data_IF_022973470503
#
_entry.id   IF_022973470503
#
_cell.length_a   1.000
_cell.length_b   1.000
_cell.length_c   1.000
_cell.angle_alpha   90.00
_cell.angle_beta   90.00
_cell.angle_gamma   90.00
#
_symmetry.space_group_name_H-M   'P 1'
#
loop_
_entity.id
_entity.type
_entity.pdbx_description
1 polymer ?
#
# COMPACT_ATOMS: atom_id res chain seq x y z
N UNK A 1 11.57 -16.01 45.47
CA UNK A 1 12.41 -16.04 44.13
C UNK A 1 13.95 -15.31 44.12
N UNK A 2 14.75 -16.37 44.16
CA UNK A 2 16.13 -15.59 44.21
C UNK A 2 16.58 -14.36 43.28
N UNK A 3 17.10 -13.36 43.34
CA UNK A 3 17.22 -12.36 42.87
C UNK A 3 18.19 -12.62 41.41
N UNK A 4 18.96 -13.60 41.45
CA UNK A 4 20.02 -14.33 40.58
C UNK A 4 19.19 -14.61 39.62
N UNK A 5 17.92 -15.97 39.87
CA UNK A 5 17.36 -16.15 38.91
C UNK A 5 16.05 -15.61 38.44
N UNK A 6 15.45 -14.39 38.77
CA UNK A 6 15.12 -13.16 38.30
C UNK A 6 15.89 -12.66 37.13
N UNK A 7 17.43 -12.01 37.46
CA UNK A 7 18.57 -11.83 36.57
C UNK A 7 18.25 -12.81 35.41
N UNK A 8 18.76 -13.78 35.66
CA UNK A 8 19.12 -14.95 34.48
C UNK A 8 17.48 -14.81 34.07
N UNK A 9 16.73 -14.85 34.83
CA UNK A 9 15.26 -15.03 33.54
C UNK A 9 15.38 -14.01 32.46
N UNK A 10 15.32 -12.01 33.01
CA UNK A 10 15.34 -11.61 32.45
C UNK A 10 16.48 -11.06 31.05
N UNK A 11 17.83 -11.51 31.62
CA UNK A 11 18.92 -11.52 30.27
C UNK A 11 18.16 -12.52 29.06
N UNK A 12 17.46 -14.23 29.43
CA UNK A 12 16.97 -14.61 28.71
C UNK A 12 15.72 -13.85 27.86
N UNK A 13 15.27 -13.57 28.28
CA UNK A 13 13.55 -12.95 27.89
C UNK A 13 14.13 -11.65 26.41
N UNK A 14 15.18 -10.92 27.39
CA UNK A 14 16.30 -9.66 26.40
C UNK A 14 16.63 -10.42 25.04
N UNK A 15 17.31 -11.93 24.92
CA UNK A 15 17.90 -12.28 24.41
C UNK A 15 17.24 -12.58 23.05
N UNK A 16 15.51 -13.12 23.95
CA UNK A 16 14.76 -13.74 22.79
C UNK A 16 14.26 -12.42 22.02
N UNK A 17 14.13 -11.69 22.49
CA UNK A 17 13.60 -10.15 22.07
C UNK A 17 14.10 -9.51 20.88
N UNK A 18 15.59 -9.46 21.51
CA UNK A 18 16.78 -9.08 20.26
C UNK A 18 16.59 -10.03 19.48
N UNK A 19 16.94 -11.15 19.31
CA UNK A 19 17.00 -12.16 18.21
C UNK A 19 15.60 -12.23 17.59
N UNK A 20 14.29 -12.04 18.44
CA UNK A 20 12.85 -12.10 17.37
C UNK A 20 13.09 -10.76 16.77
N UNK A 21 13.49 -9.65 17.00
CA UNK A 21 13.50 -8.15 16.39
C UNK A 21 14.45 -8.70 15.07
N UNK A 22 15.64 -9.08 15.35
CA UNK A 22 16.81 -9.12 14.40
C UNK A 22 16.12 -10.12 13.18
N UNK A 23 15.13 -11.51 13.62
CA UNK A 23 15.04 -12.15 12.75
C UNK A 23 13.94 -11.74 11.82
N UNK A 24 13.14 -11.03 12.16
CA UNK A 24 12.14 -10.01 11.66
C UNK A 24 12.39 -9.04 10.78
N UNK A 25 13.46 -8.31 11.50
CA UNK A 25 14.08 -7.36 10.22
C UNK A 25 14.88 -8.17 9.13
N UNK A 26 15.54 -9.06 9.16
CA UNK A 26 16.36 -9.98 8.40
C UNK A 26 15.40 -10.53 7.18
N UNK A 27 14.33 -10.65 7.71
CA UNK A 27 13.25 -11.39 6.13
C UNK A 27 11.85 -10.05 5.64
N UNK A 28 12.62 -9.34 6.02
CA UNK A 28 11.41 -8.01 6.16
C UNK A 28 11.92 -7.19 4.73
N UNK A 29 10.45 -7.58 3.95
CA UNK A 29 11.00 -7.12 2.34
C UNK A 29 10.01 -5.62 1.96
N UNK A 30 10.34 -4.91 1.38
CA UNK A 30 10.59 -3.53 0.99
C UNK A 30 9.25 -3.71 -0.34
N UNK A 31 8.09 -3.59 0.26
CA UNK A 31 6.88 -3.13 -0.75
C UNK A 31 6.84 -2.29 -1.45
N UNK A 32 5.77 -2.11 -2.52
CA UNK A 32 5.49 -1.08 -3.72
C UNK A 32 4.33 -1.19 -4.37
N UNK A 33 3.71 -0.06 -4.22
CA UNK A 33 2.11 -0.40 -4.98
C UNK A 33 2.55 0.44 -6.22
N UNK A 34 2.50 0.12 -7.39
CA UNK A 34 2.41 0.38 -8.53
C UNK A 34 1.23 1.15 -9.34
N UNK A 35 0.95 2.19 -9.73
CA UNK A 35 -0.22 2.53 -10.91
C UNK A 35 0.10 2.07 -11.83
N UNK A 36 -0.40 1.10 -12.32
CA UNK A 36 -0.66 0.17 -13.78
C UNK A 36 -1.11 0.69 -14.65
N UNK A 37 -2.90 1.62 -14.62
CA UNK A 37 -3.44 2.06 -15.70
C UNK A 37 -2.78 3.45 -15.98
N UNK A 38 -3.46 3.46 -17.53
CA UNK A 38 -2.87 4.91 -17.82
C UNK A 38 -3.03 5.88 -16.73
N UNK A 39 -2.60 7.11 -17.32
CA UNK A 39 -2.14 8.92 -16.56
C UNK A 39 -3.78 9.85 -16.84
N UNK A 40 -3.93 9.08 -18.02
CA UNK A 40 -5.11 9.91 -18.60
C UNK A 40 -6.18 8.90 -18.60
N UNK A 41 -7.58 8.98 -17.65
CA UNK A 41 -8.47 8.11 -17.99
C UNK A 41 -10.14 9.19 -18.24
N UNK A 42 -10.78 8.59 -18.35
CA UNK A 42 -12.21 8.88 -18.24
C UNK A 42 -13.32 7.92 -16.99
N UNK A 43 -14.20 8.79 -16.87
CA UNK A 43 -15.19 7.94 -16.38
C UNK A 43 -15.65 6.95 -16.85
N UNK A 44 -16.12 5.36 -16.24
CA UNK A 44 -16.22 4.20 -16.73
C UNK A 44 -14.65 3.33 -16.81
N UNK A 45 -13.72 4.41 -17.65
CA UNK A 45 -12.21 3.70 -16.90
C UNK A 45 -11.58 2.98 -15.41
N UNK A 46 -10.73 2.58 -15.18
CA UNK A 46 -10.71 1.74 -14.30
C UNK A 46 -8.66 2.50 -13.42
N UNK A 47 -8.85 3.15 -12.28
CA UNK A 47 -7.28 3.08 -11.54
C UNK A 47 -7.11 1.76 -11.32
N UNK A 48 -5.80 1.49 -11.77
CA UNK A 48 -5.74 -0.17 -11.66
C UNK A 48 -4.33 -0.24 -11.12
N UNK A 49 -3.57 -0.98 -9.70
CA UNK A 49 -2.72 -1.14 -9.01
C UNK A 49 -1.73 -2.33 -8.90
N UNK A 50 -1.04 -2.35 -8.88
CA UNK A 50 -0.03 -4.16 -8.49
C UNK A 50 0.66 -3.60 -7.58
N UNK A 51 0.66 -4.40 -6.23
CA UNK A 51 1.17 -4.54 -5.05
C UNK A 51 2.39 -5.53 -5.17
N UNK A 52 3.29 -5.42 -4.77
CA UNK A 52 4.81 -6.32 -5.14
C UNK A 52 5.89 -6.09 -4.21
N UNK A 53 6.70 -6.99 -4.23
CA UNK A 53 7.94 -6.76 -3.04
C UNK A 53 9.31 -6.16 -3.96
N UNK A 54 10.57 -5.99 -3.31
CA UNK A 54 12.04 -5.13 -4.11
C UNK A 54 12.12 -6.08 -5.34
N UNK A 55 11.59 -8.35 -4.99
CA UNK A 55 12.07 -9.05 -6.27
C UNK A 55 10.73 -8.89 -7.11
N UNK A 56 9.64 -8.37 -6.83
CA UNK A 56 8.67 -8.87 -7.83
C UNK A 56 7.47 -10.04 -7.98
N UNK A 57 7.50 -10.24 -6.51
CA UNK A 57 7.01 -10.97 -5.47
C UNK A 57 5.61 -10.12 -5.73
N UNK A 58 4.25 -10.55 -5.76
CA UNK A 58 2.85 -10.32 -5.57
C UNK A 58 2.55 -10.59 -4.51
N UNK A 59 1.56 -9.86 -4.28
CA UNK A 59 0.62 -10.11 -2.46
C UNK A 59 -0.65 -10.22 -2.99
N UNK A 60 -1.34 -11.31 -3.02
CA UNK A 60 -2.82 -11.29 -3.20
C UNK A 60 -3.39 -11.45 -1.81
N UNK A 61 -4.70 -10.70 -2.11
CA UNK A 61 -5.53 -10.60 -0.53
C UNK A 61 -5.00 -9.63 0.51
N UNK A 62 -3.93 -8.89 0.08
CA UNK A 62 -3.80 -7.52 0.71
C UNK A 62 -4.35 -6.32 0.20
N UNK A 63 -5.33 -5.67 1.81
CA UNK A 63 -5.58 -4.23 1.55
C UNK A 63 -5.40 -3.29 1.40
N UNK A 64 -5.12 -2.39 0.09
CA UNK A 64 -4.47 -1.30 -0.15
C UNK A 64 -5.57 0.19 -0.16
N UNK A 65 -5.52 0.57 0.70
CA UNK A 65 -5.96 2.19 0.60
C UNK A 65 -5.64 3.23 -0.83
N UNK A 66 -6.59 3.60 -1.68
CA UNK A 66 -6.40 4.60 -2.83
C UNK A 66 -7.13 5.97 -2.15
N UNK A 67 -6.51 6.88 -2.29
CA UNK A 67 -6.97 7.93 -2.30
C UNK A 67 -6.89 9.06 -3.66
N UNK A 68 -7.82 9.39 -4.07
CA UNK A 68 -7.99 10.00 -5.44
C UNK A 68 -8.50 11.49 -5.42
N UNK A 69 -7.43 12.95 -5.10
CA UNK A 69 -7.71 13.81 -4.94
C UNK A 69 -7.56 14.82 -5.77
N UNK A 70 -8.54 15.95 -6.11
CA UNK A 70 -8.61 16.52 -7.34
C UNK A 70 -7.70 18.36 -6.32
N UNK A 71 -7.16 19.16 -7.71
CA UNK A 71 -6.63 20.09 -7.09
C UNK A 71 -6.67 21.58 -6.30
N UNK A 72 -8.29 21.11 -5.63
CA UNK A 72 -8.92 21.70 -4.21
C UNK A 72 -9.17 21.30 -3.42
N UNK A 73 -8.13 19.99 -3.10
CA UNK A 73 -7.97 19.36 -1.96
C UNK A 73 -9.15 18.17 -1.86
N UNK A 74 -10.04 17.95 -2.31
CA UNK A 74 -11.21 17.10 -1.99
C UNK A 74 -10.62 15.58 -2.62
N UNK A 75 -11.32 14.68 -1.88
CA UNK A 75 -10.97 13.23 -1.59
C UNK A 75 -11.73 12.49 -1.74
N UNK A 76 -11.91 11.58 -2.51
CA UNK A 76 -12.17 10.10 -3.17
C UNK A 76 -11.61 9.35 -2.35
N UNK A 77 -11.91 8.08 -1.25
CA UNK A 77 -11.43 7.21 -0.51
C UNK A 77 -11.95 6.02 -0.86
N UNK A 78 -10.96 4.98 -1.26
CA UNK A 78 -11.28 3.47 -1.42
C UNK A 78 -10.51 2.72 -0.64
N UNK A 79 -11.01 1.26 -0.39
CA UNK A 79 -10.24 0.26 0.30
C UNK A 79 -10.54 -0.63 -0.90
N UNK A 80 -9.48 -1.34 -1.59
CA UNK A 80 -9.57 -2.29 -2.43
C UNK A 80 -8.49 -3.46 -1.48
N UNK A 81 -9.25 -4.90 -2.13
CA UNK A 81 -8.41 -6.10 -1.70
C UNK A 81 -7.61 -6.83 -3.19
N UNK A 82 -6.19 -6.79 -3.25
CA UNK A 82 -5.64 -7.52 -4.14
C UNK A 82 -6.35 -8.70 -4.58
N UNK A 83 -5.94 -9.53 -5.97
CA UNK A 83 -6.21 -10.67 -6.42
C UNK A 83 -5.53 -11.30 -6.36
N UNK A 84 -5.66 -12.51 -6.87
CA UNK A 84 -4.48 -13.65 -7.10
C UNK A 84 -3.08 -13.21 -8.06
N UNK A 85 -3.32 -12.02 -9.08
CA UNK A 85 -2.01 -11.49 -9.34
C UNK A 85 -1.56 -10.23 -8.85
N UNK A 86 -1.70 -9.76 -7.19
CA UNK A 86 -1.35 -8.95 -6.56
C UNK A 86 -2.09 -7.21 -7.28
N UNK A 87 -2.77 -7.61 -7.85
CA UNK A 87 -3.78 -6.55 -8.36
C UNK A 87 -4.81 -6.10 -7.89
N UNK A 88 -5.13 -4.92 -7.82
CA UNK A 88 -6.87 -4.27 -7.60
C UNK A 88 -6.98 -2.99 -8.55
N UNK A 89 -8.30 -2.55 -8.77
CA UNK A 89 -8.77 -1.94 -9.31
C UNK A 89 -10.24 -1.23 -8.66
N UNK A 90 -9.82 0.50 -8.56
CA UNK A 90 -11.21 0.99 -8.98
C UNK A 90 -11.23 1.92 -10.23
N UNK A 91 -12.97 1.56 -10.02
CA UNK A 91 -13.53 2.16 -11.54
C UNK A 91 -14.08 3.79 -10.77
N UNK A 92 -13.46 4.79 -11.78
CA UNK A 92 -13.80 6.04 -12.46
C UNK A 92 -15.62 6.29 -12.06
N UNK A 93 -16.42 7.10 -11.95
CA UNK A 93 -17.34 7.50 -11.38
C UNK A 93 -17.83 8.56 -11.04
N UNK A 94 -18.37 9.58 -11.85
CA UNK A 94 -18.56 10.74 -11.27
C UNK A 94 -17.68 11.69 -11.03
N UNK A 95 -16.37 11.68 -11.82
CA UNK A 95 -15.65 12.76 -11.94
C UNK A 95 -16.07 14.09 -12.31
N UNK A 96 -15.41 15.09 -12.16
CA UNK A 96 -15.58 16.01 -13.34
C UNK A 96 -13.66 16.14 -14.12
N UNK A 97 -13.65 16.77 -15.68
CA UNK A 97 -12.51 16.24 -16.10
C UNK A 97 -11.30 17.50 -15.23
N UNK A 98 -10.33 17.20 -15.72
CA UNK A 98 -8.81 17.59 -14.57
C UNK A 98 -8.11 17.20 -14.13
N UNK A 99 -7.48 17.40 -13.80
CA UNK A 99 -5.98 16.88 -12.55
C UNK A 99 -6.07 16.28 -11.48
N UNK A 100 -5.83 15.43 -11.43
CA UNK A 100 -5.98 14.65 -10.11
C UNK A 100 -4.89 14.02 -9.33
N UNK A 101 -4.46 13.69 -8.22
CA UNK A 101 -3.52 12.74 -7.18
C UNK A 101 -3.89 11.80 -7.22
N UNK A 102 -3.53 10.25 -7.37
CA UNK A 102 -3.88 9.13 -6.30
C UNK A 102 -2.76 8.62 -5.27
N UNK A 103 -3.32 8.73 -4.42
CA UNK A 103 -2.27 8.53 -3.15
C UNK A 103 -2.65 6.83 -3.16
N UNK A 104 -1.54 6.34 -3.13
CA UNK A 104 -1.35 4.55 -2.56
C UNK A 104 -1.07 4.50 -0.90
N UNK A 105 -1.71 3.41 -0.62
CA UNK A 105 -1.25 3.09 0.93
C UNK A 105 -1.54 1.56 1.22
N UNK A 106 -0.14 1.19 1.60
CA UNK A 106 -0.28 -0.24 2.29
C UNK A 106 0.53 0.06 3.55
N UNK A 107 -0.92 -0.78 4.27
CA UNK A 107 -0.13 -0.29 5.59
C UNK A 107 0.91 -1.63 6.36
N UNK A 108 1.43 -2.64 5.43
CA UNK A 108 2.36 -3.48 5.48
C UNK A 108 1.47 -4.55 6.58
N UNK A 109 2.85 -5.62 7.01
CA UNK A 109 2.55 -6.97 7.65
C UNK A 109 3.42 -7.08 8.47
N UNK A 110 3.75 -8.03 9.37
CA UNK A 110 4.98 -8.28 10.29
C UNK A 110 6.16 -8.53 9.45
N UNK A 111 6.12 -9.04 7.80
CA UNK A 111 7.21 -9.04 6.84
C UNK A 111 7.51 -8.48 6.05
N UNK A 112 5.93 -8.15 5.69
CA UNK A 112 6.22 -6.42 4.55
C UNK A 112 6.25 -4.90 5.05
N UNK A 113 6.82 -4.33 4.97
CA UNK A 113 7.24 -2.79 5.06
C UNK A 113 5.71 -1.97 4.27
N UNK A 114 4.84 -0.98 5.11
CA UNK A 114 4.31 -0.29 4.94
C UNK A 114 4.90 0.55 3.66
N UNK A 115 4.03 1.07 2.41
CA UNK A 115 4.49 1.59 1.20
C UNK A 115 3.05 2.90 1.21
N UNK A 116 3.52 3.78 1.01
CA UNK A 116 2.77 5.74 0.30
C UNK A 116 3.40 5.72 -1.29
N UNK A 117 2.90 5.88 -2.11
CA UNK A 117 2.31 5.95 -3.53
C UNK A 117 1.91 7.47 -3.86
N UNK A 118 2.49 8.46 -4.70
CA UNK A 118 1.76 9.68 -5.41
C UNK A 118 2.02 9.16 -6.49
N UNK A 119 0.81 9.50 -7.38
CA UNK A 119 0.90 9.35 -8.47
C UNK A 119 0.02 9.96 -9.49
N UNK A 120 0.11 11.15 -10.45
CA UNK A 120 -0.72 12.03 -11.30
C UNK A 120 -1.40 11.22 -12.15
N UNK A 121 -3.01 12.20 -12.13
CA UNK A 121 -3.82 11.34 -13.24
C UNK A 121 -4.88 12.79 -13.46
N UNK A 122 -4.99 12.24 -14.68
CA UNK A 122 -5.82 13.23 -15.55
C UNK A 122 -7.30 12.27 -15.88
N UNK A 123 -8.55 13.22 -15.57
CA UNK A 123 -9.48 12.79 -16.11
C UNK A 123 -9.98 13.22 -17.00
N UNK A 124 -10.43 13.24 -18.12
CA UNK A 124 -10.49 13.43 -19.71
C UNK A 124 -11.86 12.82 -20.20
N UNK A 125 -13.21 13.38 -20.47
CA UNK A 125 -13.98 12.48 -20.62
C UNK A 125 -14.33 12.86 -22.43
N UNK A 126 -13.54 13.64 -22.90
CA UNK A 126 -13.78 14.07 -24.29
C UNK A 126 -15.10 15.19 -24.85
N UNK A 127 -15.75 15.39 -23.66
CA UNK A 127 -16.59 16.09 -23.83
C UNK A 127 -16.07 17.59 -22.93
N UNK A 128 -15.28 18.25 -23.68
CA UNK A 128 -15.29 19.63 -23.53
C UNK A 128 -15.99 20.88 -24.00
N UNK A 129 -16.41 21.80 -23.16
CA UNK A 129 -17.37 22.80 -23.47
C UNK A 129 -16.82 23.60 -24.87
#
# INVERSE_FOLDING_TARGET
>A
MNSKAIITLVIIILLILIGGFLFVQANSHNTKVDVISNSSLKNGDAVQIVLTDEYRNVYPGEPVHIKILDDSGWANNYDVVTDDSGEASVVLSTYDNGNYTIHTNYNGTLFNKAYHGVNALVIDDGYGY
#
